data_IF_630314114750
#
_entry.id   IF_630314114750
#
_cell.length_a   1.000
_cell.length_b   1.000
_cell.length_c   1.000
_cell.angle_alpha   90.00
_cell.angle_beta   90.00
_cell.angle_gamma   90.00
#
_symmetry.space_group_name_H-M   'P 1'
#
loop_
_entity.id
_entity.type
_entity.pdbx_description
1 polymer ?
#
# COMPACT_ATOMS: atom_id res chain seq x y z
N UNK A 1 -40.08 4.96 6.43
CA UNK A 1 -39.03 4.25 7.28
C UNK A 1 -37.33 3.89 6.34
N UNK A 2 -36.60 4.59 6.60
CA UNK A 2 -35.17 4.93 6.31
C UNK A 2 -34.80 3.49 7.10
N UNK A 3 -34.02 2.68 6.77
CA UNK A 3 -33.40 1.44 7.41
C UNK A 3 -31.96 2.39 7.38
N UNK A 4 -31.88 2.81 8.46
CA UNK A 4 -30.35 3.05 9.02
C UNK A 4 -29.54 1.61 8.69
N UNK A 5 -28.52 1.37 7.54
CA UNK A 5 -27.74 0.71 7.30
C UNK A 5 -26.68 0.87 8.31
N UNK A 6 -26.22 -0.44 9.05
CA UNK A 6 -25.68 -0.31 10.39
C UNK A 6 -24.16 -0.23 9.27
N UNK A 7 -23.16 0.51 9.23
CA UNK A 7 -21.43 0.53 8.99
C UNK A 7 -20.78 -0.09 9.21
N UNK A 8 -20.76 -1.04 8.65
CA UNK A 8 -19.14 -2.30 9.05
C UNK A 8 -17.88 -1.82 8.94
N UNK A 9 -17.16 -1.35 10.08
CA UNK A 9 -15.76 -1.30 9.64
C UNK A 9 -15.12 -2.52 9.57
N UNK A 10 -13.84 -2.23 8.49
CA UNK A 10 -13.44 -3.54 7.74
C UNK A 10 -13.06 -3.30 6.24
N UNK A 11 -12.49 -4.67 5.86
CA UNK A 11 -11.76 -4.83 4.12
C UNK A 11 -13.16 -5.40 3.84
N UNK A 12 -13.86 -4.36 2.84
CA UNK A 12 -15.24 -4.67 1.94
C UNK A 12 -14.97 -5.84 1.09
N UNK A 13 -15.35 -6.65 0.80
CA UNK A 13 -15.44 -7.90 -0.16
C UNK A 13 -15.42 -6.82 -1.83
N UNK A 14 -14.33 -7.91 -2.26
CA UNK A 14 -14.53 -7.08 -3.81
C UNK A 14 -14.46 -5.97 -4.32
N UNK A 15 -14.23 -5.17 -3.40
CA UNK A 15 -13.43 -3.79 -3.74
C UNK A 15 -12.81 -3.44 -4.43
N UNK A 16 -13.19 -2.75 -5.39
CA UNK A 16 -11.79 -1.78 -6.20
C UNK A 16 -12.22 -0.30 -6.69
N UNK A 17 -10.86 0.47 -6.61
CA UNK A 17 -11.38 1.77 -7.08
C UNK A 17 -10.41 2.73 -6.68
N UNK A 18 -10.57 3.88 -7.12
CA UNK A 18 -10.05 5.09 -6.47
C UNK A 18 -9.94 5.33 -5.11
N UNK A 19 -8.89 5.78 -4.71
CA UNK A 19 -9.09 6.62 -3.15
C UNK A 19 -7.81 8.17 -2.92
N UNK A 20 -8.55 8.84 -2.12
CA UNK A 20 -6.76 9.05 -1.55
C UNK A 20 -6.57 8.93 -0.43
N UNK A 21 -5.33 8.51 -0.59
CA UNK A 21 -4.76 8.18 1.01
C UNK A 21 -3.73 9.19 1.47
N UNK A 22 -3.58 9.24 2.80
CA UNK A 22 -2.43 9.85 3.35
C UNK A 22 -1.21 9.31 3.63
N UNK A 23 -0.05 9.56 3.11
CA UNK A 23 0.72 8.38 3.86
C UNK A 23 0.86 8.83 5.57
N UNK A 24 1.10 7.92 6.03
CA UNK A 24 0.78 7.68 7.46
C UNK A 24 2.46 7.93 8.17
N UNK A 25 2.88 6.93 7.37
CA UNK A 25 4.40 6.84 7.82
C UNK A 25 5.22 5.69 6.89
N UNK A 26 6.73 6.52 6.56
CA UNK A 26 7.40 6.12 5.27
C UNK A 26 8.97 5.63 6.45
N UNK A 27 9.42 4.63 6.19
CA UNK A 27 10.15 3.63 7.20
C UNK A 27 11.21 3.44 6.47
N UNK A 28 12.69 3.60 6.26
CA UNK A 28 13.58 2.68 6.01
C UNK A 28 13.56 1.34 6.63
N UNK A 29 13.96 0.33 5.74
CA UNK A 29 14.03 -1.46 6.44
C UNK A 29 15.10 -2.07 5.30
N UNK A 30 15.62 -2.92 6.05
CA UNK A 30 15.99 -3.75 5.07
C UNK A 30 15.29 -5.12 4.90
N UNK A 31 15.02 -5.18 3.67
CA UNK A 31 14.19 -6.67 3.21
C UNK A 31 14.74 -7.84 3.72
N UNK A 32 13.95 -9.27 3.73
CA UNK A 32 14.55 -10.26 4.13
C UNK A 32 15.96 -10.77 3.58
N UNK A 33 15.83 -10.17 1.96
CA UNK A 33 17.18 -10.66 1.08
C UNK A 33 18.09 -9.53 1.69
N UNK A 34 18.29 -8.58 2.56
CA UNK A 34 19.29 -7.49 3.35
C UNK A 34 19.01 -6.16 1.68
N UNK A 35 17.80 -5.85 0.99
CA UNK A 35 18.06 -4.82 0.24
C UNK A 35 17.48 -3.78 1.09
N UNK A 36 17.75 -2.86 0.97
CA UNK A 36 17.28 -1.40 1.16
C UNK A 36 15.93 -1.21 0.73
N UNK A 37 15.26 -1.02 1.72
CA UNK A 37 13.53 -0.93 0.99
C UNK A 37 12.81 0.24 1.68
N UNK A 38 12.20 1.22 1.35
CA UNK A 38 11.29 1.53 1.88
C UNK A 38 9.57 1.27 2.31
N UNK A 39 8.99 1.38 3.41
CA UNK A 39 7.72 0.90 4.07
C UNK A 39 6.99 2.08 4.00
N UNK A 40 5.47 1.67 3.34
CA UNK A 40 4.95 2.88 3.43
C UNK A 40 3.47 2.16 3.94
N UNK A 41 2.95 3.20 4.83
CA UNK A 41 1.66 2.97 5.43
C UNK A 41 0.91 4.29 4.84
N UNK A 42 -0.15 3.80 4.46
CA UNK A 42 -1.40 4.50 4.09
C UNK A 42 -2.62 4.63 4.86
N UNK A 43 -3.13 5.59 5.30
CA UNK A 43 -4.70 5.86 5.45
C UNK A 43 -5.70 6.03 4.16
N UNK A 44 -6.85 5.88 4.51
CA UNK A 44 -7.97 6.14 3.19
C UNK A 44 -8.53 7.18 4.15
N UNK A 45 -8.39 8.53 3.06
CA UNK A 45 -9.12 9.61 3.58
C UNK A 45 -10.22 9.70 2.90
N UNK A 46 -10.17 9.64 1.51
CA UNK A 46 -11.67 9.23 0.69
C UNK A 46 -11.69 8.07 0.04
N UNK A 47 -12.89 7.45 -0.31
CA UNK A 47 -14.32 8.20 0.66
C UNK A 47 -14.26 7.54 1.68
N UNK A 48 -15.30 7.99 2.54
CA UNK A 48 -14.95 7.37 4.33
C UNK A 48 -15.87 6.17 4.36
N UNK A 49 -16.61 5.69 3.39
CA UNK A 49 -17.53 4.37 3.15
C UNK A 49 -17.77 4.32 1.87
N UNK A 50 -17.67 2.76 1.74
CA UNK A 50 -17.92 1.75 -0.08
C UNK A 50 -19.11 1.01 0.57
N UNK A 51 -20.01 0.90 -0.18
CA UNK A 51 -20.67 0.09 -0.60
C UNK A 51 -20.03 -0.99 -1.28
N UNK A 52 -20.16 -2.56 -0.66
CA UNK A 52 -19.41 -3.61 -1.33
C UNK A 52 -20.55 -3.93 -2.37
N UNK A 53 -19.95 -4.31 -3.54
CA UNK A 53 -20.80 -5.08 -5.00
C UNK A 53 -20.93 -6.88 -4.51
N UNK A 54 -20.06 -7.30 -3.52
CA UNK A 54 -20.45 -8.43 -3.15
C UNK A 54 -21.50 -9.18 -2.87
N UNK A 55 -21.79 -8.08 -1.50
CA UNK A 55 -22.62 -8.30 -0.03
C UNK A 55 -24.05 -7.29 -0.41
N UNK A 56 -23.78 -6.02 -0.77
CA UNK A 56 -24.34 -4.48 -0.91
C UNK A 56 -24.32 -4.28 0.33
N UNK A 57 -23.37 -4.45 1.44
CA UNK A 57 -22.87 -3.79 2.87
C UNK A 57 -22.64 -2.52 2.57
N UNK A 58 -22.19 -1.50 3.55
CA UNK A 58 -21.89 -0.61 3.84
C UNK A 58 -20.40 -0.44 4.70
N UNK A 59 -19.36 -0.31 4.16
CA UNK A 59 -18.26 -0.41 5.14
C UNK A 59 -17.24 0.97 5.23
N UNK A 60 -17.26 1.63 6.58
CA UNK A 60 -16.10 2.78 6.69
C UNK A 60 -14.64 1.90 6.54
N UNK A 61 -14.14 2.75 5.74
CA UNK A 61 -12.46 2.49 5.55
C UNK A 61 -11.81 3.72 6.40
N UNK A 62 -12.29 4.25 7.58
CA UNK A 62 -11.75 5.41 8.32
C UNK A 62 -10.23 4.63 9.65
N UNK A 63 -10.91 2.95 9.56
CA UNK A 63 -9.78 2.09 10.20
C UNK A 63 -9.02 1.31 8.98
N UNK A 64 -8.75 1.65 7.81
CA UNK A 64 -8.15 0.85 6.89
C UNK A 64 -6.99 1.41 6.47
N UNK A 65 -5.79 0.38 7.06
CA UNK A 65 -4.12 0.45 6.61
C UNK A 65 -4.16 -0.51 5.50
N UNK A 66 -3.33 0.36 4.67
CA UNK A 66 -2.79 -0.19 3.25
C UNK A 66 -1.07 0.00 3.74
N UNK A 67 -0.57 -1.01 3.11
CA UNK A 67 1.25 -1.25 2.70
C UNK A 67 1.23 -1.01 1.52
N UNK A 68 2.78 -0.38 1.21
CA UNK A 68 3.33 -0.66 0.15
C UNK A 68 4.73 -0.07 0.34
N UNK A 69 5.88 -1.35 -0.10
CA UNK A 69 7.25 -1.67 0.00
C UNK A 69 7.70 -0.86 -1.12
N UNK A 70 8.55 -0.20 -1.23
CA UNK A 70 9.62 0.26 -2.34
C UNK A 70 11.22 -0.38 -1.96
N UNK A 71 11.57 -1.57 -3.18
CA UNK A 71 12.65 -2.08 -2.97
C UNK A 71 13.59 -0.96 -3.90
N UNK A 72 14.26 -0.28 -3.02
CA UNK A 72 15.38 0.75 -3.66
C UNK A 72 16.82 0.11 -4.45
N UNK A 73 17.29 -0.96 -3.69
CA UNK A 73 18.30 -1.84 -4.81
C UNK A 73 18.07 -2.91 -4.79
N UNK A 74 17.84 -3.41 -5.91
CA UNK A 74 17.35 -4.71 -6.09
C UNK A 74 18.79 -5.43 -6.80
N UNK A 75 18.85 -7.06 -7.05
CA UNK A 75 19.90 -7.28 -7.55
C UNK A 75 19.32 -8.66 -9.07
N UNK A 76 19.49 -9.01 -9.72
CA UNK A 76 18.82 -9.90 -10.57
C UNK A 76 19.80 -11.16 -10.33
N UNK A 77 19.15 -12.72 -10.84
CA UNK A 77 20.07 -13.22 -10.06
C UNK A 77 21.69 -13.48 -10.07
N UNK A 78 22.07 -12.54 -11.37
CA UNK A 78 23.78 -12.91 -11.52
C UNK A 78 24.25 -11.32 -10.65
N UNK A 79 23.36 -10.99 -10.38
CA UNK A 79 24.30 -9.57 -9.58
C UNK A 79 24.48 -8.79 -9.84
N UNK A 80 23.36 -8.19 -11.02
CA UNK A 80 23.18 -6.84 -11.69
C UNK A 80 22.10 -5.69 -11.00
N UNK A 81 22.43 -4.83 -10.81
CA UNK A 81 21.85 -3.82 -10.22
C UNK A 81 20.39 -3.67 -11.15
N UNK A 82 19.08 -3.93 -10.28
CA UNK A 82 17.85 -3.74 -11.31
C UNK A 82 17.47 -2.36 -11.05
N UNK A 83 16.80 -1.63 -11.84
CA UNK A 83 16.86 0.11 -12.32
C UNK A 83 15.49 -0.17 -11.31
N UNK A 84 15.05 -0.40 -10.01
CA UNK A 84 13.68 -0.96 -10.15
C UNK A 84 13.16 0.24 -9.43
N UNK A 85 13.71 0.14 -8.01
CA UNK A 85 13.43 1.23 -6.64
C UNK A 85 13.76 2.60 -6.92
N UNK A 86 14.90 3.03 -6.93
CA UNK A 86 15.29 4.29 -6.78
C UNK A 86 14.79 5.04 -8.12
N UNK A 87 15.28 4.18 -9.33
CA UNK A 87 15.00 5.09 -10.21
C UNK A 87 13.28 5.30 -10.75
N UNK A 88 13.00 4.39 -10.30
CA UNK A 88 11.38 4.68 -10.43
C UNK A 88 10.86 5.57 -9.48
N UNK A 89 10.69 5.41 -8.40
CA UNK A 89 11.31 6.51 -7.37
C UNK A 89 11.30 8.29 -7.84
N UNK A 90 12.59 8.21 -8.10
CA UNK A 90 12.72 9.43 -8.55
C UNK A 90 12.13 10.00 -10.07
N UNK A 91 12.01 9.05 -10.88
CA UNK A 91 11.15 9.43 -12.41
C UNK A 91 10.10 9.71 -12.44
N UNK A 92 9.41 8.41 -11.42
CA UNK A 92 8.12 8.12 -11.77
C UNK A 92 7.13 8.38 -10.91
N UNK A 93 7.61 8.50 -9.23
CA UNK A 93 6.79 9.12 -8.01
C UNK A 93 6.85 10.48 -7.87
N UNK A 94 8.49 10.19 -7.69
CA UNK A 94 8.28 11.96 -7.13
C UNK A 94 8.08 12.97 -8.33
N UNK A 95 8.25 12.78 -9.42
CA UNK A 95 7.44 14.00 -10.42
C UNK A 95 5.90 13.60 -10.39
N UNK A 96 5.65 13.11 -10.18
CA UNK A 96 3.81 12.65 -10.20
C UNK A 96 3.28 13.04 -8.59
N UNK A 97 3.95 13.84 -7.71
CA UNK A 97 4.08 13.91 -6.27
C UNK A 97 4.28 15.27 -6.53
N UNK A 98 4.92 15.95 -7.20
CA UNK A 98 5.17 17.13 -7.56
C UNK A 98 6.46 18.09 -6.61
N UNK A 99 7.36 16.71 -6.16
CA UNK A 99 8.43 16.67 -5.69
C UNK A 99 9.58 16.23 -6.86
N UNK A 100 10.63 17.51 -6.33
CA UNK A 100 11.83 17.08 -6.72
C UNK A 100 12.27 15.61 -6.30
N UNK A 101 13.43 15.44 -7.66
CA UNK A 101 14.11 14.42 -7.30
C UNK A 101 15.13 14.20 -6.06
N UNK A 102 15.22 12.75 -5.48
CA UNK A 102 15.64 12.78 -3.93
C UNK A 102 16.91 12.32 -4.48
N UNK A 103 18.19 13.35 -4.05
CA UNK A 103 19.22 13.21 -3.37
C UNK A 103 19.69 11.06 -3.73
N UNK A 104 19.95 10.40 -4.13
CA UNK A 104 20.21 9.15 -3.77
C UNK A 104 20.74 8.88 -2.57
N UNK A 105 21.99 9.65 -2.14
CA UNK A 105 22.49 9.52 -0.99
C UNK A 105 22.11 10.57 0.63
N UNK A 106 21.22 11.29 0.58
CA UNK A 106 20.60 11.40 1.46
C UNK A 106 19.71 11.13 1.99
N UNK A 107 19.10 11.03 1.19
CA UNK A 107 17.14 10.56 1.93
C UNK A 107 17.06 8.93 2.32
N UNK A 108 18.26 8.28 1.91
CA UNK A 108 18.65 7.14 2.52
C UNK A 108 19.80 6.89 3.85
N UNK A 109 19.94 8.11 4.67
CA UNK A 109 20.55 8.28 5.94
C UNK A 109 19.29 8.68 6.52
N UNK A 110 18.68 7.49 7.45
CA UNK A 110 17.81 7.50 8.25
C UNK A 110 18.20 7.73 9.40
N UNK A 111 18.03 8.87 9.96
CA UNK A 111 18.07 8.82 11.57
C UNK A 111 17.02 8.32 12.46
N UNK A 112 16.70 7.71 13.22
CA UNK A 112 15.77 7.02 13.96
C UNK A 112 14.74 8.27 14.89
N UNK A 113 15.18 9.60 14.63
CA UNK A 113 14.49 10.54 15.19
C UNK A 113 14.06 11.06 13.60
N UNK A 114 14.03 11.40 12.29
CA UNK A 114 13.64 11.32 11.86
C UNK A 114 13.62 10.45 10.27
N UNK A 115 12.77 9.13 10.28
CA UNK A 115 12.92 8.03 9.54
C UNK A 115 12.85 8.32 8.24
N UNK A 116 11.94 9.50 7.67
CA UNK A 116 11.87 9.96 6.14
C UNK A 116 12.54 11.05 5.87
N UNK A 117 14.06 10.93 5.79
CA UNK A 117 14.66 11.57 5.15
C UNK A 117 13.97 12.22 3.84
N UNK A 118 12.92 11.04 3.80
CA UNK A 118 11.76 11.83 2.15
C UNK A 118 11.06 12.23 3.16
N UNK A 119 10.49 13.55 2.99
CA UNK A 119 9.40 13.88 3.72
C UNK A 119 7.83 13.13 3.00
N UNK A 120 7.71 11.80 2.82
CA UNK A 120 6.69 11.40 2.58
C UNK A 120 5.66 11.01 3.65
N UNK A 121 5.77 11.30 4.58
CA UNK A 121 4.84 11.40 5.84
C UNK A 121 3.58 12.78 5.62
N UNK A 122 2.43 12.69 5.51
CA UNK A 122 1.66 13.38 5.37
C UNK A 122 0.77 13.91 3.55
N UNK A 123 1.97 13.09 2.71
CA UNK A 123 1.67 13.25 1.42
C UNK A 123 0.15 12.58 1.33
N UNK A 124 -0.23 13.52 0.30
CA UNK A 124 -1.65 12.55 0.12
C UNK A 124 -1.95 12.77 -1.35
N UNK A 125 -2.14 11.36 -2.32
CA UNK A 125 -2.34 11.25 -3.42
C UNK A 125 -3.89 10.11 -3.98
N UNK A 126 -3.96 10.46 -5.18
CA UNK A 126 -5.03 9.78 -5.42
C UNK A 126 -4.09 8.29 -6.07
N UNK A 127 -4.69 7.26 -5.85
CA UNK A 127 -4.32 5.85 -5.90
C UNK A 127 -5.49 4.82 -6.33
N UNK A 128 -5.44 3.87 -6.73
CA UNK A 128 -6.20 2.47 -7.25
C UNK A 128 -6.14 1.67 -6.03
N UNK A 129 -7.14 1.66 -5.32
CA UNK A 129 -7.26 0.42 -4.02
C UNK A 129 -7.75 -0.80 -4.43
N UNK A 130 -7.38 -1.85 -3.63
CA UNK A 130 -8.35 -3.04 -4.21
C UNK A 130 -8.39 -3.78 -2.71
N UNK A 131 -9.30 -4.61 -2.68
CA UNK A 131 -9.76 -5.70 -1.66
C UNK A 131 -9.91 -6.88 -1.95
N UNK A 132 -9.28 -7.53 -1.51
CA UNK A 132 -9.43 -9.58 -2.36
C UNK A 132 -8.91 -10.31 -1.11
N UNK A 133 -9.94 -11.52 -1.94
CA UNK A 133 -10.27 -12.56 -0.79
C UNK A 133 -8.29 -13.70 -1.24
N UNK A 134 -8.08 -13.49 0.31
CA UNK A 134 -6.96 -14.67 0.53
C UNK A 134 -6.67 -16.02 0.74
N UNK A 135 -6.27 -16.10 0.47
CA UNK A 135 -5.88 -18.06 0.42
C UNK A 135 -4.76 -18.13 1.67
N UNK A 136 -5.36 -19.41 2.41
CA UNK A 136 -4.24 -19.74 3.03
C UNK A 136 -2.72 -20.84 2.75
N UNK A 137 -1.80 -19.93 2.73
CA UNK A 137 -0.41 -20.37 2.23
C UNK A 137 0.62 -21.14 3.29
N UNK A 138 1.26 -22.11 2.85
CA UNK A 138 2.65 -22.51 3.53
C UNK A 138 3.68 -22.18 2.72
N UNK A 139 4.63 -21.64 3.58
CA UNK A 139 5.99 -21.95 2.86
C UNK A 139 6.68 -23.15 2.45
N UNK A 140 7.36 -22.84 1.18
CA UNK A 140 8.35 -24.22 0.92
C UNK A 140 9.57 -23.82 1.32
N UNK A 141 10.25 -25.36 1.65
CA UNK A 141 11.99 -25.09 1.53
C UNK A 141 12.37 -24.58 0.30
N UNK A 142 12.25 -24.16 -0.35
CA UNK A 142 12.56 -23.61 -1.72
C UNK A 142 12.38 -22.07 -1.20
N UNK A 143 11.43 -21.47 -0.25
CA UNK A 143 11.29 -19.75 0.15
C UNK A 143 9.85 -19.91 -0.66
N UNK A 144 9.14 -20.53 -1.95
CA UNK A 144 7.85 -19.65 -2.81
C UNK A 144 6.91 -20.33 -1.71
N UNK A 145 6.00 -20.19 -2.06
CA UNK A 145 4.51 -20.13 -0.99
C UNK A 145 3.42 -20.51 -1.87
N UNK A 146 2.63 -21.90 -1.19
CA UNK A 146 1.55 -22.56 -1.93
C UNK A 146 0.78 -22.59 -1.32
N UNK A 147 -0.45 -22.41 -2.09
CA UNK A 147 -2.31 -22.46 -1.24
C UNK A 147 -2.56 -24.01 -0.61
N UNK A 148 -2.65 -23.70 0.90
CA UNK A 148 -3.43 -24.64 1.41
C UNK A 148 -4.37 -25.66 0.01
N UNK A 149 -4.53 -26.52 0.29
CA UNK A 149 -6.14 -27.22 -0.09
C UNK A 149 -6.91 -27.77 0.74
N UNK A 150 -8.37 -27.62 0.45
CA UNK A 150 -8.75 -28.84 1.31
C UNK A 150 -8.65 -30.22 0.92
N UNK A 151 -9.97 -31.02 1.09
CA UNK A 151 -9.90 -32.21 1.03
C UNK A 151 -10.52 -32.75 -0.54
N UNK A 152 -11.14 -31.96 -0.57
CA UNK A 152 -11.69 -31.78 -2.30
C UNK A 152 -10.91 -30.96 -3.32
N UNK A 153 -9.78 -30.33 -3.14
CA UNK A 153 -8.75 -29.89 -3.56
C UNK A 153 -8.83 -28.55 -3.59
N UNK A 154 -9.70 -27.44 -2.96
CA UNK A 154 -9.92 -26.26 -3.32
C UNK A 154 -8.89 -25.35 -2.23
N UNK A 155 -8.68 -24.03 -2.45
CA UNK A 155 -8.19 -23.11 -1.93
C UNK A 155 -8.32 -22.82 -0.61
N UNK A 156 -8.08 -23.17 0.68
CA UNK A 156 -8.85 -22.70 1.56
C UNK A 156 -8.61 -21.07 1.88
N UNK A 157 -9.62 -20.39 2.24
CA UNK A 157 -9.58 -19.09 2.28
C UNK A 157 -9.43 -19.00 3.95
N UNK A 158 -8.94 -17.20 3.53
CA UNK A 158 -8.21 -16.71 5.10
C UNK A 158 -8.93 -15.96 5.08
N UNK A 159 -10.32 -15.04 4.03
CA UNK A 159 -10.92 -13.67 4.28
C UNK A 159 -10.57 -12.78 3.54
N UNK A 160 -10.83 -11.75 3.59
CA UNK A 160 -10.59 -10.47 3.15
C UNK A 160 -9.56 -9.51 3.41
N UNK A 161 -8.57 -8.76 3.03
CA UNK A 161 -7.88 -7.58 2.86
C UNK A 161 -7.46 -6.99 1.28
N UNK A 162 -6.66 -6.15 2.43
CA UNK A 162 -6.40 -4.58 1.30
C UNK A 162 -4.80 -5.37 0.63
N UNK A 163 -5.33 -5.76 -0.95
CA UNK A 163 -4.16 -5.81 -1.51
C UNK A 163 -2.51 -4.24 -0.89
N UNK A 164 -1.79 -4.71 -1.20
CA UNK A 164 -0.59 -3.47 -1.28
C UNK A 164 -0.96 -2.23 -2.40
N UNK A 165 -0.47 -1.04 -2.30
CA UNK A 165 -0.87 0.01 -2.67
C UNK A 165 0.75 -0.36 -4.32
N UNK A 166 0.16 -0.52 -5.16
CA UNK A 166 1.48 -0.49 -6.05
C UNK A 166 1.24 0.84 -6.65
N UNK A 167 2.52 1.00 -7.02
CA UNK A 167 3.14 2.59 -7.12
C UNK A 167 2.73 3.04 -8.62
N UNK A 168 2.79 2.05 -9.52
CA UNK A 168 1.92 2.47 -10.75
C UNK A 168 0.50 2.80 -10.80
N UNK A 169 -0.03 2.45 -9.36
CA UNK A 169 -1.67 3.07 -9.13
C UNK A 169 -1.61 3.93 -8.68
N UNK A 170 -0.66 5.16 -8.19
CA UNK A 170 -0.57 5.88 -8.21
C UNK A 170 -0.82 7.04 -8.93
N UNK A 171 -2.23 7.96 -8.82
CA UNK A 171 -2.50 8.31 -10.24
C UNK A 171 -2.05 10.04 -10.37
N UNK A 172 -2.26 10.29 -9.19
CA UNK A 172 -1.93 11.85 -9.11
C UNK A 172 -1.78 12.43 -7.49
N UNK A 173 -0.96 13.73 -7.44
CA UNK A 173 -1.31 14.59 -6.38
C UNK A 173 -2.68 14.54 -5.57
N UNK A 174 -2.94 14.54 -4.78
CA UNK A 174 -4.22 15.20 -3.69
C UNK A 174 -3.99 16.16 -3.33
N UNK A 175 -4.73 17.60 -3.11
CA UNK A 175 -4.79 18.37 -1.97
C UNK A 175 -5.36 17.34 -0.62
N UNK A 176 -4.58 17.78 0.41
CA UNK A 176 -5.03 16.99 1.68
C UNK A 176 -5.99 18.11 1.95
N UNK A 177 -7.29 17.65 2.72
CA UNK A 177 -8.65 18.65 2.71
C UNK A 177 -7.90 19.08 4.33
N UNK A 178 -6.83 19.80 4.33
CA UNK A 178 -6.43 20.34 5.37
C UNK A 178 -6.82 21.41 6.07
N UNK A 179 -7.89 22.37 5.63
CA UNK A 179 -8.81 23.20 5.84
C UNK A 179 -10.39 23.27 6.03
N UNK A 180 -10.15 21.73 6.85
CA UNK A 180 -11.73 22.17 7.45
C UNK A 180 -11.18 21.82 9.08
N UNK A 181 -10.04 22.83 9.38
CA UNK A 181 -10.37 23.48 10.65
C UNK A 181 -11.16 24.38 10.38
N UNK A 182 -12.38 24.40 11.05
CA UNK A 182 -13.45 25.27 12.24
C UNK A 182 -14.72 24.67 11.96
#
# INVERSE_FOLDING_TARGET
METTQKVIAGVPPHYAGTAILRVKSAIFKQSKGGNLMIELKHEIIKPETVVSDFDNKTYALDSAELMSWLLLWDTDSKGNPLQTGLTWLNEVLMPKLGLGALNPVAPLYHDEKNPSGVKLEGVCYEAVVRAKERTQQRRKPDGSYEDLKDMQGNPIKQGWQWDNVQVDGILRLAEAETNRAF
#
